data_IF_450061625697
#
_entry.id   IF_450061625697
#
_cell.length_a   1.000
_cell.length_b   1.000
_cell.length_c   1.000
_cell.angle_alpha   90.00
_cell.angle_beta   90.00
_cell.angle_gamma   90.00
#
_symmetry.space_group_name_H-M   'P 1'
#
loop_
_entity.id
_entity.type
_entity.pdbx_description
1 polymer ?
#
# COMPACT_ATOMS: atom_id res chain seq x y z
N UNK A 1 -6.85 -15.23 -5.67
CA UNK A 1 -7.27 -14.60 -6.84
C UNK A 1 -8.71 -15.82 -7.29
N UNK A 2 -8.44 -17.11 -7.45
CA UNK A 2 -9.25 -18.15 -8.03
C UNK A 2 -10.36 -17.58 -7.21
N UNK A 3 -10.56 -17.83 -5.93
CA UNK A 3 -11.97 -17.74 -5.28
C UNK A 3 -12.87 -16.40 -5.78
N UNK A 4 -12.18 -15.16 -5.78
CA UNK A 4 -12.64 -14.05 -6.12
C UNK A 4 -13.26 -14.05 -7.37
N UNK A 5 -12.11 -14.33 -8.51
CA UNK A 5 -12.43 -14.56 -9.65
C UNK A 5 -14.00 -15.88 -10.21
N UNK A 6 -13.86 -16.99 -9.09
CA UNK A 6 -15.38 -17.67 -8.96
C UNK A 6 -16.85 -17.24 -8.23
N UNK A 7 -16.36 -16.61 -7.67
CA UNK A 7 -17.28 -15.87 -6.63
C UNK A 7 -18.22 -14.63 -7.83
N UNK A 8 -17.05 -13.53 -8.55
CA UNK A 8 -18.01 -12.34 -9.35
C UNK A 8 -18.50 -13.45 -10.88
N UNK A 9 -17.87 -14.04 -11.24
CA UNK A 9 -18.84 -15.23 -12.61
C UNK A 9 -19.92 -16.04 -12.09
N UNK A 10 -19.98 -16.46 -10.81
CA UNK A 10 -20.94 -16.49 -10.31
C UNK A 10 -22.28 -16.09 -9.96
N UNK A 11 -22.12 -14.30 -9.62
CA UNK A 11 -22.49 -13.57 -9.37
C UNK A 11 -23.59 -13.20 -10.88
N UNK A 12 -22.60 -13.13 -11.87
CA UNK A 12 -22.76 -12.72 -13.25
C UNK A 12 -24.04 -13.59 -13.80
N UNK A 13 -23.61 -15.01 -13.61
CA UNK A 13 -24.63 -16.14 -14.23
C UNK A 13 -26.07 -15.56 -13.52
N UNK A 14 -25.53 -15.88 -11.94
CA UNK A 14 -27.04 -16.49 -11.50
C UNK A 14 -27.92 -15.05 -11.72
N UNK A 15 -27.34 -13.46 -11.97
CA UNK A 15 -28.14 -12.38 -12.41
C UNK A 15 -28.84 -12.61 -13.86
N UNK A 16 -28.10 -13.38 -15.24
CA UNK A 16 -28.35 -14.02 -16.05
C UNK A 16 -29.52 -14.86 -15.79
N UNK A 17 -29.51 -16.07 -14.89
CA UNK A 17 -30.37 -16.77 -14.93
C UNK A 17 -31.77 -16.70 -14.08
N UNK A 18 -31.99 -15.49 -13.16
CA UNK A 18 -32.87 -14.99 -12.66
C UNK A 18 -33.64 -14.50 -13.75
N UNK A 19 -32.72 -13.35 -14.41
CA UNK A 19 -33.52 -12.60 -15.81
C UNK A 19 -34.47 -13.33 -16.65
N UNK A 20 -33.59 -14.83 -16.95
CA UNK A 20 -33.77 -15.51 -18.11
C UNK A 20 -35.20 -16.54 -17.25
N UNK A 21 -35.26 -16.66 -15.70
CA UNK A 21 -36.50 -17.22 -15.30
C UNK A 21 -37.43 -16.28 -15.16
N UNK A 22 -37.49 -15.36 -14.72
CA UNK A 22 -38.48 -14.20 -14.84
C UNK A 22 -38.69 -14.14 -16.58
N UNK A 23 -38.45 -13.89 -17.36
CA UNK A 23 -38.67 -13.95 -18.59
C UNK A 23 -39.73 -15.12 -18.96
N UNK A 24 -39.21 -16.51 -18.46
CA UNK A 24 -39.91 -17.56 -19.15
C UNK A 24 -41.27 -17.28 -18.41
N UNK A 25 -41.36 -17.35 -16.84
CA UNK A 25 -42.42 -17.04 -16.23
C UNK A 25 -43.46 -15.88 -16.43
N UNK A 26 -42.68 -15.10 -17.01
CA UNK A 26 -43.49 -13.59 -17.75
C UNK A 26 -44.31 -14.37 -18.93
N UNK A 27 -43.48 -15.28 -19.94
CA UNK A 27 -43.95 -15.44 -21.28
C UNK A 27 -45.05 -16.57 -20.70
N UNK A 28 -45.06 -17.49 -19.58
CA UNK A 28 -46.31 -18.63 -19.56
C UNK A 28 -47.03 -17.59 -18.58
N UNK A 29 -47.10 -16.61 -18.09
CA UNK A 29 -48.32 -15.93 -17.12
C UNK A 29 -48.89 -15.11 -18.72
N UNK A 30 -48.09 -14.74 -19.60
CA UNK A 30 -48.40 -14.39 -20.73
C UNK A 30 -49.49 -14.93 -21.89
N UNK A 31 -49.24 -16.29 -22.18
CA UNK A 31 -49.79 -17.43 -22.52
C UNK A 31 -50.93 -17.92 -22.62
N UNK A 32 -50.85 -18.00 -21.02
CA UNK A 32 -52.16 -18.39 -20.68
C UNK A 32 -53.47 -17.46 -20.25
N UNK A 33 -52.70 -15.76 -20.20
CA UNK A 33 -53.66 -14.65 -20.16
C UNK A 33 -54.21 -14.58 -21.64
N UNK A 34 -53.72 -15.10 -22.79
CA UNK A 34 -53.88 -14.18 -24.25
C UNK A 34 -55.25 -16.31 -24.49
N UNK A 35 -54.85 -16.95 -24.09
CA UNK A 35 -55.59 -18.26 -23.93
C UNK A 35 -57.01 -18.02 -23.58
N UNK A 36 -57.04 -17.58 -22.51
CA UNK A 36 -57.73 -17.73 -21.46
C UNK A 36 -59.79 -16.72 -21.74
N UNK A 37 -59.37 -16.13 -23.31
CA UNK A 37 -60.43 -14.85 -23.54
C UNK A 37 -60.52 -13.51 -22.21
N UNK A 38 -60.35 -12.21 -23.28
CA UNK A 38 -60.44 -10.93 -23.10
C UNK A 38 -61.72 -10.75 -22.19
N UNK A 39 -61.62 -10.54 -20.96
CA UNK A 39 -63.14 -9.77 -19.71
C UNK A 39 -62.45 -8.94 -19.88
N UNK A 40 -63.09 -7.32 -19.13
CA UNK A 40 -62.92 -6.45 -19.51
C UNK A 40 -61.97 -6.50 -17.95
N UNK A 41 -62.48 -7.19 -16.58
CA UNK A 41 -61.77 -7.45 -15.75
C UNK A 41 -60.39 -8.05 -15.53
N UNK A 42 -60.08 -8.90 -16.45
CA UNK A 42 -58.54 -9.73 -16.69
C UNK A 42 -57.97 -8.37 -16.84
N UNK A 43 -57.79 -7.61 -17.91
CA UNK A 43 -57.32 -6.67 -18.93
C UNK A 43 -57.13 -5.64 -17.56
N UNK A 44 -58.10 -4.93 -16.50
CA UNK A 44 -57.61 -4.27 -15.51
C UNK A 44 -56.62 -4.93 -14.33
N UNK A 45 -56.90 -6.26 -14.09
CA UNK A 45 -55.92 -6.88 -13.46
C UNK A 45 -54.40 -7.20 -13.54
N UNK A 46 -54.28 -7.53 -15.02
CA UNK A 46 -53.32 -6.96 -15.81
C UNK A 46 -52.45 -5.83 -15.64
N UNK A 47 -52.99 -4.88 -15.83
CA UNK A 47 -52.38 -3.50 -16.11
C UNK A 47 -52.15 -3.31 -14.72
N UNK A 48 -53.03 -3.37 -14.00
CA UNK A 48 -52.10 -3.46 -12.06
C UNK A 48 -50.93 -4.26 -11.85
N UNK A 49 -50.71 -5.52 -12.31
CA UNK A 49 -49.67 -6.37 -12.08
C UNK A 49 -48.79 -5.87 -12.68
N UNK A 50 -49.10 -5.60 -14.37
CA UNK A 50 -47.64 -4.78 -15.11
C UNK A 50 -47.26 -3.41 -14.04
N UNK A 51 -47.71 -2.45 -13.43
CA UNK A 51 -48.15 -1.59 -13.07
C UNK A 51 -47.23 -2.02 -11.47
N UNK A 52 -47.63 -2.85 -10.72
CA UNK A 52 -46.93 -3.70 -9.82
C UNK A 52 -45.33 -4.07 -10.05
N UNK A 53 -45.38 -4.97 -11.09
CA UNK A 53 -44.07 -5.33 -11.79
C UNK A 53 -43.17 -4.33 -11.90
N UNK A 54 -43.73 -3.41 -12.53
CA UNK A 54 -42.73 -1.75 -13.23
C UNK A 54 -42.40 -1.18 -11.61
N UNK A 55 -42.73 -1.50 -10.54
CA UNK A 55 -42.47 -0.95 -9.69
C UNK A 55 -41.18 -1.61 -8.54
N UNK A 56 -41.69 -3.22 -8.64
CA UNK A 56 -40.21 -3.43 -8.44
C UNK A 56 -39.00 -3.78 -9.20
N UNK A 57 -39.27 -3.82 -10.81
CA UNK A 57 -38.04 -3.73 -11.94
C UNK A 57 -37.58 -1.95 -11.13
N UNK A 58 -37.84 -0.94 -11.17
CA UNK A 58 -37.68 0.18 -10.64
C UNK A 58 -36.72 0.11 -9.33
N UNK A 59 -37.68 -0.31 -8.52
CA UNK A 59 -36.92 -0.48 -7.26
C UNK A 59 -36.04 -1.66 -6.98
N UNK A 60 -35.52 -2.58 -7.94
CA UNK A 60 -34.31 -3.27 -8.15
C UNK A 60 -33.39 -2.12 -8.64
N UNK A 61 -33.37 -1.36 -9.82
CA UNK A 61 -32.66 -0.51 -10.51
C UNK A 61 -31.80 0.47 -9.76
N UNK A 62 -32.83 1.26 -8.75
CA UNK A 62 -33.04 1.49 -7.39
C UNK A 62 -32.08 1.60 -6.59
N UNK A 63 -31.99 0.06 -6.41
CA UNK A 63 -30.79 -0.28 -5.24
C UNK A 63 -29.77 -0.82 -6.18
N UNK A 64 -29.75 -0.65 -6.95
CA UNK A 64 -28.41 -1.80 -7.95
C UNK A 64 -27.54 -0.24 -8.30
N UNK A 65 -28.12 1.01 -8.50
CA UNK A 65 -27.06 2.24 -8.89
C UNK A 65 -26.85 2.70 -7.24
N UNK A 66 -27.85 2.69 -6.23
CA UNK A 66 -27.28 2.70 -4.92
C UNK A 66 -25.97 1.86 -4.13
N UNK A 67 -26.06 0.86 -4.70
CA UNK A 67 -24.97 0.16 -4.64
C UNK A 67 -23.65 0.79 -4.81
N UNK A 68 -24.02 0.50 -6.31
CA UNK A 68 -22.33 1.41 -7.15
C UNK A 68 -21.99 2.71 -6.27
N UNK A 69 -22.81 3.24 -6.46
CA UNK A 69 -22.70 4.73 -5.55
C UNK A 69 -21.76 5.31 -4.59
N UNK A 70 -22.71 3.79 -3.74
CA UNK A 70 -21.73 3.38 -2.17
C UNK A 70 -20.41 3.18 -2.29
N UNK A 71 -20.22 1.96 -3.79
CA UNK A 71 -19.02 1.28 -3.88
C UNK A 71 -17.95 2.27 -4.05
N UNK A 72 -18.63 2.93 -4.92
CA UNK A 72 -17.94 3.91 -5.74
C UNK A 72 -17.04 4.94 -5.11
N UNK A 73 -18.05 5.66 -3.85
CA UNK A 73 -17.73 6.77 -2.71
C UNK A 73 -16.39 5.70 -2.08
N UNK A 74 -16.40 4.71 -1.61
CA UNK A 74 -16.29 3.57 -0.35
C UNK A 74 -14.72 3.82 -1.59
N UNK A 75 -14.11 3.58 -2.51
CA UNK A 75 -12.91 3.67 -3.09
C UNK A 75 -12.28 4.83 -3.76
N UNK A 76 -13.06 5.77 -3.39
CA UNK A 76 -12.66 7.32 -3.64
C UNK A 76 -12.35 8.05 -2.35
N UNK A 77 -13.18 7.51 -1.24
CA UNK A 77 -12.29 7.70 -0.18
C UNK A 77 -11.32 7.22 0.22
N UNK A 78 -11.07 5.94 -0.24
CA UNK A 78 -9.95 5.09 0.40
C UNK A 78 -9.11 5.56 -0.84
N UNK A 79 -9.10 5.81 -1.93
CA UNK A 79 -7.88 6.62 -2.22
C UNK A 79 -7.42 7.74 -1.71
N UNK A 80 -7.67 8.82 -1.31
CA UNK A 80 -7.79 10.16 -1.07
C UNK A 80 -7.30 9.91 0.36
N UNK A 81 -7.91 9.13 1.43
CA UNK A 81 -7.46 9.24 2.86
C UNK A 81 -6.73 8.11 2.91
N UNK A 82 -6.36 7.39 2.16
CA UNK A 82 -4.87 6.03 2.46
C UNK A 82 -4.13 6.24 1.48
N UNK A 83 -4.58 5.66 0.46
CA UNK A 83 -3.55 5.61 -0.53
C UNK A 83 -3.03 6.84 -1.32
N UNK A 84 -3.72 8.02 -1.27
CA UNK A 84 -2.77 9.23 -2.10
C UNK A 84 -1.95 9.72 -1.04
N UNK A 85 -1.84 9.78 0.60
CA UNK A 85 -1.20 9.80 1.12
C UNK A 85 0.24 9.35 1.60
N UNK A 86 -0.09 8.14 1.17
CA UNK A 86 0.74 7.07 1.57
C UNK A 86 1.71 6.86 0.16
N UNK A 87 1.43 6.74 -1.54
CA UNK A 87 1.61 6.81 -2.43
C UNK A 87 2.17 8.94 -2.32
N UNK A 88 2.43 9.77 -2.10
CA UNK A 88 2.93 11.12 -2.05
C UNK A 88 4.10 10.56 -1.45
N UNK A 89 3.82 9.96 -0.27
CA UNK A 89 5.96 10.37 0.12
C UNK A 89 6.11 9.31 -0.20
N UNK A 90 5.59 8.30 -1.28
CA UNK A 90 6.86 7.53 -1.96
C UNK A 90 7.54 8.15 -2.88
N UNK A 91 6.27 8.93 -3.94
CA UNK A 91 6.90 9.70 -5.02
C UNK A 91 7.68 10.61 -4.41
N UNK A 92 7.60 11.10 -3.28
CA UNK A 92 8.61 12.26 -3.09
C UNK A 92 10.27 11.84 -2.77
N UNK A 93 10.03 10.88 -2.35
CA UNK A 93 11.39 9.93 -2.43
C UNK A 93 11.75 9.33 -3.69
N UNK A 94 10.86 8.64 -4.62
CA UNK A 94 11.77 8.43 -5.68
C UNK A 94 11.94 9.85 -6.73
N UNK A 95 11.22 10.38 -6.73
CA UNK A 95 11.68 11.95 -7.49
C UNK A 95 13.14 12.49 -6.64
N UNK A 96 13.00 12.42 -5.52
CA UNK A 96 14.37 12.95 -4.97
C UNK A 96 15.74 12.01 -5.07
N UNK A 97 15.80 10.41 -5.58
CA UNK A 97 16.29 9.63 -5.77
C UNK A 97 16.58 10.03 -7.53
N UNK A 98 15.61 10.61 -8.47
CA UNK A 98 16.11 10.87 -9.60
C UNK A 98 16.75 11.73 -9.56
N UNK A 99 16.65 13.49 -9.07
CA UNK A 99 17.10 14.63 -8.73
C UNK A 99 18.82 14.58 -8.61
N UNK A 100 18.97 13.14 -7.35
CA UNK A 100 20.40 12.75 -6.95
C UNK A 100 20.88 12.25 -8.04
N UNK A 101 20.59 11.50 -9.39
CA UNK A 101 21.04 10.07 -10.16
C UNK A 101 21.60 11.04 -10.84
N UNK A 102 21.13 12.18 -11.34
CA UNK A 102 21.66 13.45 -12.17
C UNK A 102 22.88 14.31 -11.85
N UNK A 103 23.67 13.96 -10.38
CA UNK A 103 24.51 14.15 -10.07
C UNK A 103 25.80 13.41 -9.83
N UNK A 104 26.72 12.99 -11.06
CA UNK A 104 27.50 11.79 -11.76
C UNK A 104 28.11 11.44 -10.58
N UNK A 105 27.92 11.74 -9.38
CA UNK A 105 29.38 11.39 -8.39
C UNK A 105 28.34 10.72 -6.78
N UNK A 106 27.15 10.66 -7.23
CA UNK A 106 26.66 9.46 -5.88
C UNK A 106 26.12 8.22 -6.29
N UNK A 107 26.32 7.10 -5.58
CA UNK A 107 25.98 5.92 -5.76
C UNK A 107 24.84 5.82 -4.93
N UNK A 108 23.56 5.85 -6.05
CA UNK A 108 22.22 5.95 -5.58
C UNK A 108 21.79 4.26 -5.76
N UNK A 109 22.07 3.18 -5.65
CA UNK A 109 21.70 1.65 -5.45
C UNK A 109 20.20 1.90 -4.07
N UNK A 110 19.46 1.54 -4.56
CA UNK A 110 18.61 1.34 -3.37
C UNK A 110 18.63 0.48 -2.27
N UNK A 111 20.15 -0.33 -2.17
CA UNK A 111 20.28 -0.50 -0.96
C UNK A 111 20.99 0.79 0.20
N UNK A 112 21.81 1.52 -0.23
CA UNK A 112 22.74 2.44 -0.08
C UNK A 112 21.70 3.37 0.49
N UNK A 113 20.25 3.83 -0.23
CA UNK A 113 19.35 4.94 0.01
C UNK A 113 18.04 4.13 0.51
N UNK A 114 17.85 3.20 1.36
CA UNK A 114 16.52 2.90 1.79
C UNK A 114 15.41 3.93 1.58
N UNK A 115 14.37 3.47 1.36
CA UNK A 115 12.73 4.19 0.59
C UNK A 115 12.48 4.64 2.25
N UNK A 116 12.71 4.52 3.18
CA UNK A 116 12.27 5.54 4.49
C UNK A 116 13.71 5.58 5.11
N UNK A 117 14.34 6.50 5.12
CA UNK A 117 15.86 7.11 5.69
C UNK A 117 15.64 7.34 6.88
N UNK A 118 16.79 7.31 7.66
CA UNK A 118 16.80 8.41 8.92
C UNK A 118 17.80 9.18 8.14
N UNK A 119 17.20 10.40 8.36
CA UNK A 119 18.81 11.99 8.42
C UNK A 119 19.53 11.46 9.16
N UNK A 120 20.93 11.03 9.04
CA UNK A 120 22.20 10.54 9.42
C UNK A 120 22.41 11.70 10.53
N UNK A 121 22.74 11.27 11.75
CA UNK A 121 23.39 12.07 12.43
C UNK A 121 24.98 12.08 11.87
N UNK A 122 26.07 12.90 11.86
CA UNK A 122 27.09 12.72 11.46
C UNK A 122 27.71 13.77 13.27
N UNK A 123 28.23 12.83 13.38
CA UNK A 123 29.43 12.60 15.06
C UNK A 123 30.57 13.26 14.39
N UNK A 124 31.23 14.38 14.35
CA UNK A 124 32.22 14.79 14.08
C UNK A 124 33.22 14.73 15.31
N UNK A 125 34.71 13.75 15.15
CA UNK A 125 35.15 14.14 16.55
C UNK A 125 36.61 14.91 16.09
N UNK A 126 36.87 15.84 17.11
CA UNK A 126 37.53 16.90 17.18
C UNK A 126 39.03 16.36 18.54
N UNK A 127 39.83 16.24 18.34
CA UNK A 127 40.92 16.04 19.58
C UNK A 127 41.58 17.37 19.81
N UNK A 128 41.12 17.45 21.08
CA UNK A 128 41.54 19.01 21.75
C UNK A 128 43.30 18.76 21.64
N UNK A 129 44.13 20.26 21.89
CA UNK A 129 45.57 20.12 21.57
C UNK A 129 46.23 19.26 23.02
N UNK A 130 45.29 19.11 24.14
CA UNK A 130 45.52 18.16 25.25
C UNK A 130 45.09 17.08 25.37
N UNK A 131 45.14 16.14 23.99
CA UNK A 131 45.19 14.76 24.06
C UNK A 131 43.61 14.26 24.16
N UNK A 132 42.58 15.41 24.83
CA UNK A 132 41.16 14.52 25.39
C UNK A 132 40.60 14.54 24.28
N UNK A 133 39.84 13.85 24.00
CA UNK A 133 38.93 13.60 23.26
C UNK A 133 37.20 14.24 23.58
N UNK A 134 36.93 15.62 23.01
CA UNK A 134 35.83 16.21 23.57
C UNK A 134 34.62 15.87 22.69
N UNK A 135 33.69 15.30 22.83
CA UNK A 135 32.37 15.29 21.98
C UNK A 135 31.72 16.73 21.74
N UNK A 136 31.87 16.51 20.37
CA UNK A 136 30.76 18.24 19.63
C UNK A 136 29.77 17.10 19.05
N UNK A 137 28.77 17.36 19.53
CA UNK A 137 27.36 17.38 18.83
C UNK A 137 27.60 17.99 17.66
N UNK A 138 27.65 17.95 17.07
CA UNK A 138 27.44 18.91 15.55
C UNK A 138 26.02 18.72 15.09
N UNK A 139 25.37 18.92 14.86
CA UNK A 139 24.03 19.38 14.06
C UNK A 139 24.41 19.78 12.54
N UNK A 140 25.25 19.09 11.76
CA UNK A 140 25.23 19.86 10.51
C UNK A 140 24.14 19.39 10.10
N UNK A 141 23.18 20.49 9.95
CA UNK A 141 21.87 20.67 9.74
C UNK A 141 21.74 21.12 7.93
N UNK A 142 22.64 20.01 7.05
CA UNK A 142 22.74 19.92 5.89
C UNK A 142 20.81 19.14 5.75
N UNK A 143 19.96 19.46 5.96
CA UNK A 143 18.73 19.03 5.23
C UNK A 143 19.19 18.36 3.89
N UNK A 144 19.77 16.96 4.08
CA UNK A 144 19.66 15.99 3.38
C UNK A 144 18.06 15.31 2.82
N UNK A 145 17.45 16.26 2.10
CA UNK A 145 15.72 16.29 1.96
C UNK A 145 15.06 14.78 1.73
N UNK A 146 16.07 13.52 1.94
CA UNK A 146 15.57 12.76 2.49
C UNK A 146 13.88 12.78 3.36
N UNK A 147 13.09 11.63 2.79
CA UNK A 147 11.50 11.71 3.70
C UNK A 147 12.39 11.07 4.92
N UNK A 148 12.21 11.60 5.72
CA UNK A 148 12.60 11.01 6.92
C UNK A 148 11.45 9.82 7.67
N UNK A 149 11.99 8.99 7.87
CA UNK A 149 11.10 7.94 8.68
C UNK A 149 10.01 8.12 9.31
N UNK A 150 10.14 9.15 10.44
CA UNK A 150 9.10 10.29 10.95
C UNK A 150 8.00 10.36 10.66
N UNK A 151 8.97 11.09 9.24
CA UNK A 151 7.17 11.58 8.25
C UNK A 151 6.36 10.37 7.94
N UNK A 152 6.53 9.73 7.59
CA UNK A 152 5.83 8.20 6.80
C UNK A 152 5.68 7.91 7.95
N UNK A 153 5.70 7.37 9.32
CA UNK A 153 5.01 7.38 10.23
C UNK A 153 3.67 8.20 10.64
N UNK A 154 4.07 9.32 10.90
CA UNK A 154 3.37 10.57 11.12
C UNK A 154 2.46 10.40 9.82
N UNK A 155 2.38 9.99 8.83
CA UNK A 155 1.68 9.94 7.17
C UNK A 155 0.80 8.49 7.51
N UNK A 156 1.58 7.73 8.35
CA UNK A 156 0.49 6.67 8.04
C UNK A 156 -0.26 6.54 9.75
N UNK A 157 0.10 7.28 10.55
CA UNK A 157 -1.07 7.84 11.61
C UNK A 157 -1.90 8.97 11.88
N UNK A 158 -1.99 10.06 10.99
CA UNK A 158 -3.06 10.57 9.75
C UNK A 158 -4.34 10.23 8.97
N UNK A 159 -3.73 9.39 8.33
CA UNK A 159 -4.48 8.61 7.28
C UNK A 159 -5.32 7.26 7.87
N UNK A 160 -6.19 7.63 7.82
CA UNK A 160 -7.43 6.70 7.78
C UNK A 160 -7.49 5.17 7.51
N UNK A 161 -6.18 4.59 8.22
CA UNK A 161 -6.46 2.77 8.26
C UNK A 161 -7.15 2.33 7.87
N UNK A 162 -8.50 2.95 8.91
CA UNK A 162 -9.72 1.93 8.46
C UNK A 162 -10.43 1.28 7.27
N UNK A 163 -10.16 2.51 6.50
CA UNK A 163 -10.31 1.85 4.51
C UNK A 163 -9.08 1.20 4.04
N UNK A 164 -7.63 1.19 5.00
CA UNK A 164 -7.04 0.16 4.15
C UNK A 164 -7.46 -1.45 4.12
N UNK A 165 -6.93 -2.16 3.30
CA UNK A 165 -6.61 -3.50 2.37
C UNK A 165 -5.91 -4.16 4.04
N UNK A 166 -6.63 -5.46 4.23
CA UNK A 166 -5.57 -6.14 6.08
C UNK A 166 -4.19 -6.26 5.84
N UNK A 167 -3.73 -6.13 4.12
CA UNK A 167 -2.03 -6.91 4.06
C UNK A 167 -1.24 -5.24 4.57
N UNK A 168 -2.02 -4.27 4.09
CA UNK A 168 -1.05 -3.12 4.12
C UNK A 168 -1.13 -2.65 5.67
N UNK A 169 -2.18 -3.04 7.03
CA UNK A 169 -2.15 -2.40 8.22
C UNK A 169 -1.22 -3.71 8.69
N UNK A 170 -0.92 -5.22 8.32
CA UNK A 170 -0.23 -5.85 8.77
C UNK A 170 1.29 -5.34 8.72
N UNK A 171 1.50 -4.94 7.64
CA UNK A 171 3.13 -4.49 6.72
C UNK A 171 3.04 -3.30 7.43
N UNK A 172 2.19 -1.83 7.57
CA UNK A 172 2.60 -1.11 8.70
C UNK A 172 2.71 -1.69 9.72
N UNK A 173 2.16 -2.23 10.75
CA UNK A 173 2.52 -2.64 12.06
C UNK A 173 4.03 -3.75 11.89
N UNK A 174 4.05 -4.45 11.29
CA UNK A 174 5.16 -4.97 11.27
C UNK A 174 6.57 -4.09 11.19
N UNK A 175 5.94 -3.19 10.26
CA UNK A 175 7.18 -1.49 10.03
C UNK A 175 7.50 -1.65 11.48
N UNK A 176 6.12 -0.54 12.16
CA UNK A 176 6.44 -0.21 13.24
C UNK A 176 7.26 -0.83 14.54
N UNK A 177 7.65 -1.92 14.08
CA UNK A 177 7.71 -2.96 15.36
C UNK A 177 9.00 -3.60 15.09
N UNK A 178 9.73 -3.63 13.86
CA UNK A 178 10.97 -3.77 13.81
C UNK A 178 11.58 -2.82 13.92
N UNK A 179 11.40 -1.32 13.47
CA UNK A 179 11.49 -0.20 13.26
C UNK A 179 12.54 0.11 14.98
N UNK A 180 11.93 0.00 16.08
CA UNK A 180 12.22 0.54 17.42
C UNK A 180 13.80 -0.30 18.04
N UNK A 181 13.03 -2.04 17.30
CA UNK A 181 13.72 -2.84 17.59
C UNK A 181 15.56 -2.82 16.93
N UNK A 182 15.12 -2.60 15.83
CA UNK A 182 16.62 -1.88 15.21
C UNK A 182 17.23 -1.15 15.93
N UNK A 183 17.01 0.07 16.36
CA UNK A 183 17.50 1.05 17.09
C UNK A 183 17.96 0.66 18.17
N UNK A 184 16.99 0.23 19.02
CA UNK A 184 17.75 -1.18 19.97
C UNK A 184 19.43 -1.51 19.66
N UNK A 185 19.01 -2.86 18.99
CA UNK A 185 20.44 -3.53 18.82
C UNK A 185 21.45 -2.63 18.58
N UNK A 186 21.11 -1.69 17.42
CA UNK A 186 22.47 -1.33 17.03
C UNK A 186 22.74 -0.30 17.72
N UNK A 187 22.25 -0.07 19.13
CA UNK A 187 22.81 0.54 20.47
C UNK A 187 23.88 -0.56 21.18
N UNK A 188 23.02 -1.39 21.34
CA UNK A 188 23.67 -2.51 21.91
C UNK A 188 25.17 -2.97 21.24
N UNK A 189 24.87 -3.06 19.58
CA UNK A 189 26.16 -3.08 18.81
C UNK A 189 27.22 -2.39 18.72
N UNK A 190 26.57 -1.06 19.46
CA UNK A 190 27.56 0.55 19.04
C UNK A 190 28.46 0.71 20.86
N UNK A 191 27.49 -0.36 21.51
CA UNK A 191 28.44 -0.19 23.54
C UNK A 191 29.09 -0.85 23.53
N UNK A 192 29.07 -2.17 22.94
CA UNK A 192 29.97 -3.63 22.68
C UNK A 192 31.03 -2.90 21.35
N UNK A 193 31.20 -2.39 20.69
CA UNK A 193 31.59 -2.10 19.35
C UNK A 193 31.79 -0.25 19.21
N UNK A 194 32.28 0.63 20.06
CA UNK A 194 32.19 1.66 20.06
C UNK A 194 33.40 2.28 18.65
N UNK A 195 34.10 1.53 18.48
CA UNK A 195 35.05 1.77 17.57
C UNK A 195 34.61 1.27 15.94
N UNK A 196 33.51 0.79 15.61
CA UNK A 196 33.01 0.43 14.66
C UNK A 196 32.31 1.24 13.14
N UNK A 197 33.03 2.64 13.90
CA UNK A 197 32.65 4.12 12.88
C UNK A 197 34.33 4.32 12.78
N UNK A 198 34.92 3.75 13.28
CA UNK A 198 36.41 4.29 13.38
C UNK A 198 36.95 4.01 11.78
N UNK A 199 37.38 5.41 11.43
CA UNK A 199 38.45 5.28 10.14
C UNK A 199 39.64 3.95 10.27
N UNK A 200 40.21 3.94 11.83
CA UNK A 200 41.39 3.50 11.91
C UNK A 200 41.04 1.52 12.57
N UNK A 201 40.67 0.84 11.84
CA UNK A 201 40.55 -0.05 11.82
C UNK A 201 41.29 -1.40 11.51
N UNK A 202 42.08 -2.70 12.23
CA UNK A 202 42.85 -3.39 11.54
C UNK A 202 41.76 -4.70 11.14
N UNK A 203 42.02 -5.22 10.18
CA UNK A 203 40.95 -5.88 9.27
C UNK A 203 40.58 -7.12 10.19
N UNK A 204 41.31 -7.89 11.48
CA UNK A 204 40.85 -8.82 12.61
C UNK A 204 39.64 -8.55 13.47
N UNK A 205 39.84 -7.03 13.51
CA UNK A 205 38.97 -6.50 14.57
C UNK A 205 37.34 -6.18 13.46
N UNK A 206 37.47 -5.69 12.64
CA UNK A 206 36.46 -5.85 11.39
C UNK A 206 35.64 -6.92 10.97
N UNK A 207 36.70 -8.25 11.12
CA UNK A 207 36.13 -10.08 11.29
C UNK A 207 35.67 -10.29 12.14
N UNK A 208 36.22 -9.64 13.54
CA UNK A 208 35.39 -10.46 14.51
C UNK A 208 33.56 -9.60 14.94
N UNK A 209 33.76 -8.13 14.95
CA UNK A 209 32.67 -7.17 14.95
C UNK A 209 31.63 -8.10 13.72
N UNK A 210 32.01 -8.47 12.60
CA UNK A 210 30.92 -9.29 11.58
C UNK A 210 30.30 -10.87 11.89
N UNK A 211 31.64 -11.06 12.23
CA UNK A 211 31.25 -12.44 12.80
C UNK A 211 30.48 -12.54 14.62
N UNK A 212 30.40 -11.77 14.83
CA UNK A 212 29.99 -11.19 16.13
C UNK A 212 28.30 -11.64 16.14
N UNK A 213 27.44 -12.85 16.81
CA UNK A 213 26.14 -12.91 16.95
C UNK A 213 25.45 -11.40 17.10
N UNK A 214 25.90 -10.82 17.92
CA UNK A 214 25.20 -9.03 17.61
C UNK A 214 25.22 -8.67 16.04
N UNK A 215 26.16 -8.59 15.57
CA UNK A 215 25.93 -8.28 14.34
C UNK A 215 25.24 -8.75 13.41
N UNK A 216 25.23 -10.50 13.40
CA UNK A 216 24.59 -11.27 12.51
C UNK A 216 23.01 -10.90 12.74
N UNK A 217 22.91 -10.24 14.07
CA UNK A 217 20.96 -10.56 14.49
C UNK A 217 20.38 -8.54 14.16
N UNK A 218 21.58 -7.89 14.11
CA UNK A 218 21.25 -6.59 13.38
C UNK A 218 21.01 -6.66 12.01
N UNK A 219 22.09 -7.68 11.37
CA UNK A 219 22.11 -7.50 9.85
C UNK A 219 20.79 -8.48 9.30
N UNK A 220 19.94 -9.28 9.90
CA UNK A 220 19.01 -9.61 10.03
C UNK A 220 18.06 -9.07 10.39
N UNK A 221 18.18 -8.41 11.36
CA UNK A 221 16.36 -7.14 11.28
C UNK A 221 16.70 -6.27 9.85
N UNK A 222 17.86 -5.92 9.64
CA UNK A 222 18.07 -4.77 8.43
C UNK A 222 17.24 -5.75 7.04
N UNK A 223 17.20 -6.76 7.22
CA UNK A 223 17.35 -7.36 5.56
C UNK A 223 15.82 -7.76 6.03
N UNK A 224 14.87 -8.01 7.15
CA UNK A 224 14.17 -7.73 7.09
C UNK A 224 12.73 -6.43 6.96
N UNK A 225 13.85 -5.73 7.80
CA UNK A 225 13.35 -4.37 7.52
C UNK A 225 13.16 -3.96 5.99
N UNK A 226 13.80 -4.09 5.25
CA UNK A 226 14.24 -3.47 4.02
C UNK A 226 13.16 -4.46 2.82
N UNK A 227 13.00 -5.76 2.75
CA UNK A 227 12.08 -6.78 3.00
C UNK A 227 10.50 -6.11 2.88
N UNK A 228 10.29 -5.46 4.11
CA UNK A 228 9.03 -5.57 4.62
C UNK A 228 8.42 -4.23 4.00
N UNK A 229 9.60 -3.04 3.73
CA UNK A 229 9.73 -1.42 2.93
C UNK A 229 9.27 -2.18 1.46
N UNK A 230 9.69 -2.83 0.97
CA UNK A 230 9.66 -3.20 -0.53
C UNK A 230 8.36 -3.51 -0.06
N UNK A 231 7.53 -4.87 0.44
CA UNK A 231 6.24 -5.19 0.40
C UNK A 231 5.36 -4.23 0.99
N UNK A 232 5.34 -3.35 1.59
CA UNK A 232 4.73 -1.65 1.71
C UNK A 232 4.35 -1.09 0.38
N UNK A 233 5.40 -0.56 -0.28
CA UNK A 233 5.67 0.00 -1.71
C UNK A 233 4.38 -1.10 -2.61
N UNK A 234 4.60 -2.01 -2.92
CA UNK A 234 4.19 -3.12 -3.61
C UNK A 234 2.40 -2.98 -2.99
N UNK A 235 2.18 -2.93 -2.07
CA UNK A 235 1.08 -3.10 -1.54
C UNK A 235 -0.04 -1.30 -1.63
N UNK A 236 0.67 -0.55 -1.38
CA UNK A 236 0.54 1.39 -1.45
C UNK A 236 0.07 1.14 -2.76
N UNK A 237 1.30 0.76 -3.82
CA UNK A 237 0.60 0.99 -5.51
C UNK A 237 -0.24 0.39 -6.08
N UNK A 238 -0.31 -1.08 -5.52
CA UNK A 238 -1.71 -1.99 -5.43
C UNK A 238 -2.71 -2.03 -5.18
N UNK A 239 -2.80 -1.08 -4.17
CA UNK A 239 -3.91 -0.76 -3.42
C UNK A 239 -4.68 0.52 -3.91
N UNK A 240 -3.36 0.98 -4.75
CA UNK A 240 -3.62 2.46 -5.38
C UNK A 240 -4.35 2.06 -6.82
N UNK A 241 -3.89 1.50 -7.24
CA UNK A 241 -4.20 0.70 -8.95
C UNK A 241 -5.26 0.21 -9.13
N UNK A 242 -5.78 -1.41 -8.03
CA UNK A 242 -6.78 -1.48 -7.65
C UNK A 242 -7.91 -0.67 -8.02
N UNK A 243 -8.09 0.14 -6.87
CA UNK A 243 -8.99 1.07 -6.21
C UNK A 243 -9.66 2.33 -7.12
N UNK A 244 -8.13 2.83 -8.43
CA UNK A 244 -8.56 3.38 -9.52
C UNK A 244 -9.47 2.22 -10.83
N UNK A 245 -8.84 1.17 -10.93
CA UNK A 245 -9.69 -0.12 -11.70
C UNK A 245 -11.28 0.01 -11.63
N UNK A 246 -11.25 0.04 -9.82
CA UNK A 246 -12.89 -0.33 -9.42
C UNK A 246 -13.33 1.20 -9.85
N UNK A 247 -13.14 2.14 -10.22
CA UNK A 247 -12.97 3.98 -10.56
C UNK A 247 -13.88 3.82 -12.10
N UNK A 248 -13.16 2.64 -12.58
CA UNK A 248 -12.59 2.86 -14.21
C UNK A 248 -11.66 4.26 -14.71
N UNK A 249 -10.56 4.43 -13.67
CA UNK A 249 -10.03 5.48 -13.86
C UNK A 249 -8.59 5.18 -14.38
N UNK A 250 -8.29 3.79 -14.75
CA UNK A 250 -7.04 3.35 -15.81
C UNK A 250 -5.85 3.71 -16.21
N UNK A 251 -6.39 5.01 -16.81
CA UNK A 251 -5.19 5.93 -17.29
C UNK A 251 -4.38 6.89 -15.93
N UNK A 252 -4.93 6.69 -15.36
CA UNK A 252 -4.06 7.39 -13.61
C UNK A 252 -3.32 5.93 -13.51
N UNK A 253 -3.07 5.08 -13.72
CA UNK A 253 -1.94 3.54 -12.87
C UNK A 253 -1.31 4.44 -13.15
N UNK A 254 -0.32 4.01 -11.93
CA UNK A 254 0.93 4.01 -11.41
C UNK A 254 1.78 3.04 -12.48
N UNK A 255 2.39 2.67 -13.27
CA UNK A 255 3.18 1.45 -13.57
C UNK A 255 4.68 2.09 -12.91
N UNK A 256 5.04 1.37 -11.70
CA UNK A 256 5.52 0.77 -11.07
C UNK A 256 5.97 -0.35 -11.22
N UNK A 257 7.14 -1.04 -12.06
CA UNK A 257 7.31 -2.94 -12.05
C UNK A 257 7.86 -3.30 -10.78
N UNK A 258 7.46 -4.42 -10.34
CA UNK A 258 8.66 -5.69 -9.27
C UNK A 258 10.09 -4.90 -9.87
N UNK A 259 10.32 -5.51 -11.06
CA UNK A 259 11.50 -4.82 -12.01
C UNK A 259 12.47 -3.74 -11.16
N UNK A 260 11.89 -2.66 -11.42
CA UNK A 260 12.26 -1.42 -10.90
C UNK A 260 12.88 -1.46 -9.54
N UNK A 261 12.15 -2.03 -8.55
CA UNK A 261 12.95 -2.78 -7.30
C UNK A 261 14.23 -3.95 -7.33
N UNK A 262 14.00 -4.67 -8.29
CA UNK A 262 14.76 -5.83 -8.40
C UNK A 262 16.35 -5.39 -8.80
N UNK A 263 16.56 -4.23 -9.67
CA UNK A 263 17.73 -3.86 -10.12
C UNK A 263 18.78 -3.37 -9.07
N UNK A 264 19.06 -4.62 -8.15
CA UNK A 264 20.59 -3.64 -7.13
C UNK A 264 21.05 -5.37 -6.43
N UNK A 265 20.64 -6.39 -6.63
CA UNK A 265 21.48 -7.58 -6.15
C UNK A 265 22.17 -8.53 -6.71
N UNK A 266 22.45 -8.28 -8.06
CA UNK A 266 23.54 -9.12 -8.79
C UNK A 266 25.25 -8.21 -8.30
#
# INVERSE_FOLDING_TARGET
>A
MIRAALLYGCDKMLKVLVGVLISLIGLLIFENFIKNNWNYNDLDAFVKFLTCFGGIVTAWGVYWKWNDEKGRKFYEERIQKVYAPLTSVYIFQETYRGILQDVESVDISRENHPIFGDSKYQTHYKRNADGKTVFYETRENEEKKYMSRKIFLATCESTYLGLARPMLLTLISKYKFLLPYKEEHWEILLKNYPDIYSKVKTKYRETQIFNSKIYMECRGIDDELKKVERQLCEEIISGYNDSLEKLGLDKQKIDITQSDFIQSSD
#
